data_IF_419641172663
#
_entry.id   IF_419641172663
#
_cell.length_a   1.000
_cell.length_b   1.000
_cell.length_c   1.000
_cell.angle_alpha   90.00
_cell.angle_beta   90.00
_cell.angle_gamma   90.00
#
_symmetry.space_group_name_H-M   'P 1'
#
loop_
_entity.id
_entity.type
_entity.pdbx_description
1 polymer ?
#
# COMPACT_ATOMS: atom_id res chain seq x y z
N UNK A 1 9.53 14.04 14.96
CA UNK A 1 8.50 13.45 15.42
C UNK A 1 8.37 12.43 14.15
N UNK A 2 8.31 11.16 14.43
CA UNK A 2 8.10 9.81 13.84
C UNK A 2 7.15 9.83 12.12
N UNK A 3 7.05 10.01 11.63
CA UNK A 3 6.05 9.55 10.82
C UNK A 3 5.99 7.62 10.04
N UNK A 4 4.78 7.43 9.59
CA UNK A 4 4.69 6.49 9.36
C UNK A 4 3.81 5.69 8.32
N UNK A 5 3.67 4.93 7.49
CA UNK A 5 3.24 4.66 6.41
C UNK A 5 2.53 3.25 6.66
N UNK A 6 1.14 3.01 7.02
CA UNK A 6 0.50 1.69 6.78
C UNK A 6 0.23 1.70 5.74
N UNK A 7 0.70 0.27 5.34
CA UNK A 7 0.03 -0.45 3.50
C UNK A 7 -1.30 -1.36 3.94
N UNK A 8 -1.53 -1.63 2.99
CA UNK A 8 -2.83 -2.56 2.97
C UNK A 8 -2.89 -4.03 3.37
N UNK A 9 -1.81 -4.13 4.29
CA UNK A 9 -1.85 -5.67 5.05
C UNK A 9 -2.05 -5.33 6.54
N UNK A 10 -1.49 -3.81 6.73
CA UNK A 10 -2.17 -3.59 7.88
C UNK A 10 -3.58 -3.00 8.55
N UNK A 11 -4.26 -2.66 7.19
CA UNK A 11 -5.71 -2.60 7.47
C UNK A 11 -6.89 -4.03 7.42
N UNK A 12 -5.60 -5.22 6.10
CA UNK A 12 -6.42 -6.63 6.46
C UNK A 12 -6.11 -7.36 8.18
N UNK A 13 -4.78 -6.59 8.95
CA UNK A 13 -4.75 -7.36 9.82
C UNK A 13 -5.45 -6.96 10.90
N UNK A 14 -5.98 -5.84 10.68
CA UNK A 14 -7.17 -5.15 11.84
C UNK A 14 -8.43 -5.49 11.76
N UNK A 15 -8.59 -5.65 9.99
CA UNK A 15 -10.26 -6.01 9.86
C UNK A 15 -10.47 -7.64 10.09
N UNK A 16 -9.17 -8.46 9.74
CA UNK A 16 -9.56 -9.83 10.35
C UNK A 16 -8.76 -10.18 11.28
N UNK A 17 -8.82 -9.23 12.37
CA UNK A 17 -8.07 -9.40 13.65
C UNK A 17 -6.99 -9.90 13.41
N UNK A 18 -6.22 -9.67 13.90
CA UNK A 18 -5.30 -10.86 13.72
C UNK A 18 -4.21 -10.35 14.41
N UNK A 19 -3.35 -10.93 15.03
CA UNK A 19 -2.07 -10.45 16.46
C UNK A 19 -1.52 -9.48 15.97
N UNK A 20 -1.37 -8.59 14.86
CA UNK A 20 -0.70 -7.74 14.99
C UNK A 20 -1.71 -6.45 14.81
N UNK A 21 -3.07 -6.30 14.87
CA UNK A 21 -3.80 -5.53 14.84
C UNK A 21 -3.69 -4.70 16.12
N UNK A 22 -3.24 -5.07 17.69
CA UNK A 22 -2.63 -4.27 18.43
C UNK A 22 -1.73 -3.60 18.22
N UNK A 23 -0.27 -4.01 17.86
CA UNK A 23 0.05 -3.48 17.39
C UNK A 23 0.26 -2.07 16.68
N UNK A 24 -1.03 -1.94 15.45
CA UNK A 24 -1.47 -1.06 14.81
C UNK A 24 -2.10 -0.28 15.45
N UNK A 25 -3.44 -0.54 16.72
CA UNK A 25 -3.67 0.52 17.60
C UNK A 25 -2.51 1.37 18.16
N UNK A 26 -1.67 0.82 18.70
CA UNK A 26 -0.57 1.39 19.40
C UNK A 26 -0.20 2.37 18.47
N UNK A 27 0.12 2.71 17.38
CA UNK A 27 0.53 3.26 16.28
C UNK A 27 -0.48 4.89 16.25
N UNK A 28 -1.97 4.08 16.69
CA UNK A 28 -3.06 5.19 16.18
C UNK A 28 -3.26 6.23 17.33
N UNK A 29 -2.95 5.15 18.69
CA UNK A 29 -3.21 5.70 20.14
C UNK A 29 -1.59 6.92 20.05
N UNK A 30 -0.71 6.62 19.70
CA UNK A 30 0.30 7.56 19.48
C UNK A 30 0.11 8.80 18.77
N UNK A 31 -0.68 8.49 17.18
CA UNK A 31 -1.05 9.79 16.11
C UNK A 31 -1.90 10.87 17.20
N UNK A 32 -2.87 9.53 17.93
CA UNK A 32 -4.15 10.54 18.73
C UNK A 32 -2.93 11.42 19.85
N UNK A 33 -2.30 10.95 20.27
CA UNK A 33 -1.27 11.65 21.57
C UNK A 33 -0.08 13.14 20.75
N UNK A 34 -0.51 12.72 19.50
CA UNK A 34 0.32 13.44 18.55
C UNK A 34 1.88 13.30 18.49
N UNK A 35 2.66 11.88 19.65
CA UNK A 35 3.91 11.46 19.56
C UNK A 35 4.46 10.89 18.34
N UNK A 36 3.13 10.11 17.38
CA UNK A 36 3.77 10.40 16.19
C UNK A 36 2.78 10.58 15.03
N UNK A 37 3.10 10.88 13.97
CA UNK A 37 2.33 10.76 12.66
C UNK A 37 1.96 9.64 11.89
N UNK A 38 0.52 9.19 11.53
CA UNK A 38 0.39 7.95 11.00
C UNK A 38 -0.80 8.44 9.69
N UNK A 39 -0.05 7.63 8.54
CA UNK A 39 -0.82 7.98 7.26
C UNK A 39 -1.01 6.24 6.71
N UNK A 40 -2.39 6.49 6.28
CA UNK A 40 -2.73 4.79 5.70
C UNK A 40 -3.13 5.49 4.26
N UNK A 41 -2.28 3.85 3.57
CA UNK A 41 -2.76 4.49 1.88
C UNK A 41 -3.57 4.01 1.63
N UNK A 42 -4.52 5.17 0.44
CA UNK A 42 -6.14 4.60 -0.10
C UNK A 42 -6.03 3.92 -1.74
N UNK A 43 -5.33 2.40 -0.99
CA UNK A 43 -5.52 1.92 -2.26
C UNK A 43 -6.47 0.81 -1.94
N UNK A 44 -6.97 0.14 -3.49
CA UNK A 44 -7.66 -0.97 -3.21
C UNK A 44 -6.67 -2.10 -3.05
N UNK A 45 -7.35 -2.91 -1.50
CA UNK A 45 -6.88 -4.21 -1.85
C UNK A 45 -7.91 -4.78 -1.20
N UNK A 46 -9.56 -4.72 -1.47
CA UNK A 46 -10.62 -5.30 -1.02
C UNK A 46 -10.78 -6.64 -2.00
N UNK A 47 -9.85 -7.92 -1.34
CA UNK A 47 -10.05 -8.62 -1.66
C UNK A 47 -11.19 -9.80 -1.88
N UNK A 48 -12.35 -9.15 -1.03
CA UNK A 48 -13.74 -10.04 -1.58
C UNK A 48 -15.08 -9.00 -1.79
N UNK A 49 -14.65 -7.92 -2.94
CA UNK A 49 -15.59 -7.09 -3.36
C UNK A 49 -15.93 -7.15 -4.85
N UNK A 50 -15.59 -8.16 -5.45
CA UNK A 50 -16.19 -8.57 -6.83
C UNK A 50 -17.21 -9.14 -7.28
N UNK A 51 -18.08 -8.84 -5.70
CA UNK A 51 -19.64 -9.21 -6.17
C UNK A 51 -20.31 -9.27 -7.28
N UNK A 52 -20.27 -7.95 -7.50
CA UNK A 52 -20.58 -7.55 -9.31
C UNK A 52 -19.49 -6.85 -10.56
N UNK A 53 -18.19 -6.91 -10.61
CA UNK A 53 -17.27 -6.71 -11.13
C UNK A 53 -16.89 -5.23 -11.25
N UNK A 54 -17.32 -4.45 -10.24
CA UNK A 54 -16.95 -2.90 -10.19
C UNK A 54 -16.28 -2.67 -8.52
N UNK A 55 -14.93 -2.02 -8.60
CA UNK A 55 -14.23 -1.47 -7.63
C UNK A 55 -15.37 -0.62 -7.05
N UNK A 56 -15.13 -0.67 -5.80
CA UNK A 56 -16.09 0.36 -4.72
C UNK A 56 -15.72 1.42 -5.07
N UNK A 57 -16.41 2.41 -4.98
CA UNK A 57 -16.37 4.02 -4.93
C UNK A 57 -15.10 3.98 -3.61
N UNK A 58 -14.39 5.20 -3.38
CA UNK A 58 -13.29 5.85 -2.47
C UNK A 58 -14.72 6.11 -1.60
N UNK A 59 -16.08 6.33 -1.21
CA UNK A 59 -16.88 6.44 0.18
C UNK A 59 -16.57 5.30 0.55
N UNK A 60 -16.99 3.57 -0.10
CA UNK A 60 -16.91 2.83 0.81
C UNK A 60 -15.84 2.13 1.65
N UNK A 61 -14.41 2.46 0.34
CA UNK A 61 -13.09 2.73 1.43
C UNK A 61 -13.11 3.45 2.47
N UNK A 62 -13.38 5.00 3.10
CA UNK A 62 -13.64 5.59 4.00
C UNK A 62 -14.66 5.21 4.52
N UNK A 63 -16.17 4.73 4.52
CA UNK A 63 -16.90 4.17 4.92
C UNK A 63 -16.18 2.95 6.43
N UNK A 64 -15.45 1.87 5.81
CA UNK A 64 -14.65 0.89 6.06
C UNK A 64 -13.62 1.37 7.32
N UNK A 65 -12.27 2.18 6.33
CA UNK A 65 -11.48 2.32 7.38
C UNK A 65 -12.04 3.35 8.73
N UNK A 66 -13.10 4.16 8.38
CA UNK A 66 -13.62 4.67 9.76
C UNK A 66 -14.32 3.31 10.54
N UNK A 67 -14.98 2.53 10.12
CA UNK A 67 -15.68 1.32 10.96
C UNK A 67 -14.13 0.72 11.59
N UNK A 68 -13.08 0.81 10.91
CA UNK A 68 -11.96 0.41 11.86
C UNK A 68 -11.22 1.31 12.70
N UNK A 69 -11.82 2.66 12.85
CA UNK A 69 -11.29 3.61 13.66
C UNK A 69 -10.08 4.27 13.21
N UNK A 70 -9.44 4.02 11.51
CA UNK A 70 -8.46 4.31 10.67
C UNK A 70 -8.76 6.07 10.33
N UNK A 71 -10.21 6.60 10.78
CA UNK A 71 -11.04 7.87 10.02
C UNK A 71 -9.99 9.37 10.28
N UNK A 72 -9.13 9.09 11.20
CA UNK A 72 -8.11 10.38 11.98
C UNK A 72 -6.70 9.85 11.46
N UNK A 73 -6.39 9.25 10.43
CA UNK A 73 -5.34 9.25 9.76
C UNK A 73 -5.42 9.59 8.62
N UNK A 74 -4.13 10.23 7.96
CA UNK A 74 -3.62 11.21 7.16
C UNK A 74 -3.99 10.22 5.72
N UNK A 75 -4.89 9.80 5.22
CA UNK A 75 -5.28 9.45 3.08
C UNK A 75 -3.73 9.35 2.57
N UNK A 76 -3.09 8.46 2.10
CA UNK A 76 -1.99 8.89 1.15
C UNK A 76 -2.43 8.14 0.08
N UNK A 77 -2.02 9.34 -1.07
CA UNK A 77 -2.88 8.81 -2.69
C UNK A 77 -2.41 8.39 -3.70
N UNK A 78 -2.31 7.18 -3.85
CA UNK A 78 -1.72 6.77 -4.99
C UNK A 78 -1.71 7.12 -6.17
N UNK A 79 -0.79 6.29 -6.93
CA UNK A 79 -1.11 7.11 -8.39
C UNK A 79 -2.35 6.63 -9.17
N UNK A 80 -2.88 7.18 -10.05
CA UNK A 80 -4.21 6.95 -10.82
C UNK A 80 -3.82 5.39 -11.88
N UNK A 81 -4.73 4.70 -11.51
CA UNK A 81 -4.52 3.46 -12.32
C UNK A 81 -6.43 2.78 -12.37
N UNK A 82 -6.34 2.64 -13.47
CA UNK A 82 -7.64 1.84 -13.87
C UNK A 82 -7.70 1.16 -12.87
N UNK A 83 -8.99 0.05 -12.57
CA UNK A 83 -9.41 -0.84 -11.54
C UNK A 83 -8.47 -1.40 -10.59
N UNK A 84 -7.64 -0.53 -10.43
CA UNK A 84 -7.00 -0.51 -8.85
C UNK A 84 -7.01 0.77 -8.24
N UNK A 85 -7.01 1.58 -8.46
CA UNK A 85 -7.11 2.90 -7.49
C UNK A 85 -8.51 3.95 -7.38
N UNK A 86 -8.83 4.12 -6.81
CA UNK A 86 -10.37 4.82 -6.72
C UNK A 86 -9.59 6.28 -7.59
N UNK A 87 -10.29 6.68 -8.61
CA UNK A 87 -10.58 8.13 -9.62
C UNK A 87 -10.26 9.31 -8.74
N UNK A 88 -11.31 9.62 -7.42
CA UNK A 88 -10.82 10.32 -6.86
C UNK A 88 -10.15 10.49 -5.68
N UNK A 89 -9.38 9.41 -5.39
CA UNK A 89 -8.43 9.46 -4.28
C UNK A 89 -7.22 8.59 -5.20
N UNK A 90 -6.34 9.41 -6.02
CA UNK A 90 -5.71 9.19 -6.56
C UNK A 90 -5.27 10.44 -7.39
N UNK A 91 -3.75 9.84 -7.64
CA UNK A 91 -3.11 11.34 -8.25
C UNK A 91 -2.49 11.11 -9.62
N UNK A 92 -2.66 12.10 -10.73
CA UNK A 92 -2.03 11.98 -11.97
C UNK A 92 -0.80 11.98 -11.70
N UNK A 93 -0.01 11.17 -12.00
CA UNK A 93 1.68 11.03 -12.48
C UNK A 93 2.17 12.00 -13.62
N UNK A 94 3.21 12.36 -12.83
CA UNK A 94 4.43 12.82 -13.59
C UNK A 94 5.27 11.59 -14.46
N UNK A 95 6.39 12.22 -14.97
CA UNK A 95 7.74 11.16 -15.45
C UNK A 95 8.26 10.55 -14.69
N UNK A 96 8.41 11.68 -12.97
CA UNK A 96 9.23 11.61 -11.77
C UNK A 96 8.15 10.54 -10.97
N UNK A 97 7.27 10.74 -11.41
CA UNK A 97 6.15 9.39 -10.46
C UNK A 97 6.46 8.39 -11.01
N UNK A 98 6.57 7.96 -12.33
CA UNK A 98 6.57 6.83 -13.00
C UNK A 98 8.09 6.20 -12.67
N UNK A 99 8.91 7.17 -12.95
CA UNK A 99 10.71 6.55 -12.92
C UNK A 99 10.30 6.08 -11.36
N UNK A 100 10.18 6.59 -10.45
CA UNK A 100 10.21 5.94 -9.05
C UNK A 100 9.49 4.79 -9.17
N UNK A 101 8.09 4.68 -9.65
CA UNK A 101 6.93 3.11 -9.38
C UNK A 101 7.86 2.51 -10.15
N UNK A 102 8.89 2.22 -11.64
CA UNK A 102 9.37 1.66 -12.36
C UNK A 102 10.66 1.21 -11.60
N UNK A 103 11.05 1.91 -10.73
CA UNK A 103 12.38 1.28 -9.82
C UNK A 103 11.82 0.57 -8.77
N UNK A 104 10.47 0.82 -8.32
CA UNK A 104 10.36 0.22 -7.15
C UNK A 104 9.82 -1.35 -7.20
N UNK A 105 8.78 -1.29 -8.59
CA UNK A 105 8.25 -2.75 -9.15
C UNK A 105 9.79 -3.38 -9.69
N UNK A 106 10.58 -2.75 -10.58
CA UNK A 106 12.30 -3.82 -10.81
C UNK A 106 12.59 -4.15 -9.09
N UNK A 107 12.13 -3.80 -8.03
CA UNK A 107 13.02 -4.11 -7.14
C UNK A 107 11.72 -5.15 -6.49
N UNK A 108 10.55 -4.95 -6.46
CA UNK A 108 9.91 -5.69 -5.56
C UNK A 108 9.63 -7.45 -6.42
N UNK A 109 9.27 -6.89 -7.69
CA UNK A 109 8.92 -7.85 -8.96
C UNK A 109 9.48 -8.40 -10.17
N UNK A 110 10.62 -8.39 -10.03
CA UNK A 110 11.39 -8.19 -11.26
C UNK A 110 10.88 -9.10 -12.05
N UNK A 111 10.23 -9.95 -11.53
CA UNK A 111 9.56 -11.53 -12.97
C UNK A 111 7.72 -11.12 -13.35
N UNK A 112 7.44 -9.76 -12.56
CA UNK A 112 6.22 -9.91 -12.70
C UNK A 112 6.44 -8.75 -14.07
N UNK A 113 5.72 -8.83 -15.25
CA UNK A 113 5.81 -7.59 -16.23
C UNK A 113 4.90 -6.42 -15.61
N UNK A 114 5.86 -5.13 -15.76
CA UNK A 114 5.35 -3.74 -15.10
C UNK A 114 3.86 -3.56 -15.71
N UNK A 115 3.37 -3.42 -17.09
CA UNK A 115 2.28 -2.99 -17.82
C UNK A 115 1.16 -4.33 -17.87
N UNK A 116 0.40 -4.40 -17.44
CA UNK A 116 -0.79 -4.61 -17.56
C UNK A 116 -0.50 -6.04 -19.00
N UNK A 117 -0.61 -5.38 -19.71
CA UNK A 117 -0.48 -6.08 -21.20
C UNK A 117 0.34 -6.66 -21.40
N UNK A 118 1.40 -6.10 -21.26
CA UNK A 118 2.95 -6.75 -21.25
C UNK A 118 2.25 -8.45 -20.29
N UNK A 119 1.52 -8.42 -19.07
CA UNK A 119 1.39 -9.38 -18.43
C UNK A 119 0.32 -10.42 -18.87
N UNK A 120 -0.29 -9.55 -19.28
CA UNK A 120 -1.50 -10.14 -20.41
C UNK A 120 -1.01 -11.41 -21.46
N UNK A 121 0.08 -10.57 -22.25
CA UNK A 121 0.58 -11.41 -23.56
C UNK A 121 1.53 -12.41 -22.72
N UNK A 122 1.93 -12.32 -21.86
CA UNK A 122 2.69 -13.70 -21.43
C UNK A 122 2.14 -14.67 -20.60
N UNK A 123 0.84 -14.57 -20.44
CA UNK A 123 -0.07 -15.09 -19.26
C UNK A 123 -1.06 -15.78 -20.07
N UNK A 124 -1.57 -15.13 -21.16
CA UNK A 124 -2.65 -15.59 -22.58
C UNK A 124 -4.03 -15.49 -21.66
N UNK A 125 -4.17 -14.10 -20.99
CA UNK A 125 -4.76 -13.25 -20.97
C UNK A 125 -5.50 -12.18 -21.52
N UNK A 126 -7.04 -11.97 -21.72
CA UNK A 126 -7.51 -10.84 -22.65
C UNK A 126 -7.39 -9.46 -21.81
N UNK A 127 -6.08 -8.92 -22.47
CA UNK A 127 -6.25 -7.12 -21.58
C UNK A 127 -7.29 -6.43 -21.45
N UNK A 128 -8.68 -6.65 -22.18
CA UNK A 128 -9.75 -6.15 -22.12
C UNK A 128 -10.82 -7.13 -21.04
N UNK A 129 -10.27 -8.20 -20.28
CA UNK A 129 -10.70 -8.72 -19.15
C UNK A 129 -11.13 -7.59 -18.59
N UNK A 130 -13.07 -7.61 -17.26
CA UNK A 130 -13.05 -7.43 -16.67
C UNK A 130 -12.40 -7.63 -15.21
N UNK A 131 -11.76 -8.54 -15.18
CA UNK A 131 -11.36 -8.56 -13.88
C UNK A 131 -9.91 -8.99 -14.19
N UNK A 132 -9.00 -8.27 -13.44
CA UNK A 132 -7.62 -7.95 -13.39
C UNK A 132 -6.77 -9.26 -12.54
N UNK A 133 -5.84 -9.72 -13.49
CA UNK A 133 -5.18 -10.98 -12.63
C UNK A 133 -5.06 -10.47 -11.33
N UNK A 134 -5.42 -11.83 -9.58
CA UNK A 134 -4.74 -11.05 -8.40
C UNK A 134 -3.35 -11.57 -8.55
N UNK A 135 -2.36 -11.62 -9.05
CA UNK A 135 -1.01 -11.39 -8.63
C UNK A 135 -0.65 -10.48 -8.78
N UNK A 136 -0.47 -9.84 -10.34
CA UNK A 136 -0.47 -8.54 -10.96
C UNK A 136 -0.92 -7.73 -10.24
N UNK A 137 -2.36 -7.33 -9.68
CA UNK A 137 -3.17 -6.46 -8.94
C UNK A 137 -2.56 -6.31 -7.59
N UNK A 138 -2.03 -7.81 -7.02
CA UNK A 138 -1.43 -7.60 -5.80
C UNK A 138 -0.03 -7.41 -5.54
N UNK A 139 1.12 -7.61 -7.11
CA UNK A 139 2.02 -6.72 -6.94
C UNK A 139 2.15 -4.98 -7.21
N UNK A 140 1.21 -4.55 -8.28
CA UNK A 140 0.91 -3.42 -8.29
C UNK A 140 0.09 -2.82 -7.07
N UNK A 141 -0.49 -3.03 -6.07
CA UNK A 141 -1.06 -2.47 -5.01
C UNK A 141 0.17 -2.47 -3.95
N UNK A 142 1.27 -3.34 -4.02
CA UNK A 142 2.67 -3.07 -2.97
C UNK A 142 2.96 -2.55 -3.35
N UNK A 143 3.42 -1.83 -4.76
CA UNK A 143 4.29 -1.25 -5.04
C UNK A 143 3.75 0.39 -5.09
N UNK A 144 2.74 0.81 -5.22
CA UNK A 144 2.05 1.42 -5.30
C UNK A 144 1.65 1.92 -3.49
N UNK A 145 1.52 1.24 -2.83
CA UNK A 145 1.73 1.27 -1.25
C UNK A 145 3.33 1.93 -0.78
N UNK A 146 3.93 1.20 -1.24
CA UNK A 146 5.72 2.05 -1.31
C UNK A 146 5.99 3.69 -1.80
N UNK A 147 5.61 3.01 -2.74
CA UNK A 147 5.83 4.26 -3.95
C UNK A 147 5.03 6.01 -3.17
N UNK A 148 3.90 5.60 -2.65
CA UNK A 148 3.31 6.37 -1.54
C UNK A 148 4.23 6.96 -0.25
N UNK A 149 4.51 5.90 0.44
CA UNK A 149 5.60 6.35 1.77
C UNK A 149 6.44 7.10 1.03
N UNK A 150 7.32 6.89 -0.51
CA UNK A 150 8.43 7.39 -0.64
C UNK A 150 8.21 8.95 -0.93
N UNK A 151 7.76 9.03 -1.33
CA UNK A 151 6.85 10.70 -2.34
C UNK A 151 6.25 11.59 -1.02
N UNK A 152 5.78 10.80 -0.22
CA UNK A 152 5.67 11.50 1.19
C UNK A 152 6.82 11.64 2.06
N UNK A 153 8.05 11.22 1.77
CA UNK A 153 9.48 11.08 2.77
C UNK A 153 8.85 10.75 3.92
N UNK A 154 7.71 9.65 4.42
CA UNK A 154 7.74 9.17 5.62
C UNK A 154 8.68 8.64 6.47
N UNK A 155 8.94 8.50 7.59
CA UNK A 155 9.64 7.84 8.27
C UNK A 155 9.88 6.42 8.06
N UNK A 156 8.33 5.89 8.50
CA UNK A 156 8.64 4.15 8.61
C UNK A 156 7.89 3.94 7.92
N UNK A 157 8.12 2.50 6.77
CA UNK A 157 7.24 1.82 6.31
C UNK A 157 6.26 0.68 6.95
N UNK A 158 5.29 0.56 7.25
CA UNK A 158 5.22 -0.50 8.35
C UNK A 158 4.12 -1.36 6.97
N UNK A 159 4.25 -2.49 7.44
CA UNK A 159 3.82 -3.69 6.48
C UNK A 159 3.86 -5.28 6.95
N UNK A 160 2.96 -6.04 6.68
CA UNK A 160 3.16 -7.66 7.01
C UNK A 160 3.82 -8.44 5.41
N UNK A 161 3.86 -7.58 4.51
CA UNK A 161 4.19 -8.30 3.76
C UNK A 161 5.62 -8.75 3.30
N UNK A 162 5.91 -9.98 3.00
CA UNK A 162 7.51 -10.64 2.83
C UNK A 162 8.21 -10.08 2.17
N UNK A 163 7.82 -9.56 1.28
CA UNK A 163 8.87 -9.13 -0.06
C UNK A 163 9.48 -8.03 0.59
N UNK A 164 9.04 -7.23 1.45
CA UNK A 164 9.77 -5.94 1.45
C UNK A 164 10.77 -6.55 3.29
N UNK A 165 10.99 -7.77 3.05
CA UNK A 165 11.87 -8.19 4.29
C UNK A 165 12.91 -9.35 3.65
N UNK A 166 12.62 -9.39 2.38
CA UNK A 166 14.27 -9.86 1.55
C UNK A 166 15.25 -9.16 1.69
N UNK A 167 16.44 -9.33 2.28
CA UNK A 167 17.29 -8.52 2.93
C UNK A 167 17.79 -7.77 1.59
N UNK A 168 18.07 -7.93 0.19
CA UNK A 168 18.89 -7.59 -0.83
C UNK A 168 17.41 -6.31 -1.38
N UNK A 169 16.12 -6.63 -1.96
CA UNK A 169 14.88 -6.17 -1.53
C UNK A 169 14.80 -5.06 -0.76
N UNK A 170 14.83 -5.24 0.37
CA UNK A 170 15.03 -4.00 1.68
C UNK A 170 15.78 -3.13 1.40
N UNK A 171 16.98 -3.06 1.19
CA UNK A 171 18.36 -2.83 1.45
C UNK A 171 18.02 -1.44 -0.11
N UNK A 172 17.97 -2.07 -1.41
CA UNK A 172 17.18 -1.23 -2.30
C UNK A 172 16.09 -0.11 -2.27
N UNK A 173 15.29 -0.85 -1.40
CA UNK A 173 14.01 -0.02 -1.37
C UNK A 173 14.47 1.41 -0.54
N UNK A 174 15.56 1.00 1.17
CA UNK A 174 15.58 2.08 1.89
C UNK A 174 17.08 3.15 0.82
N UNK A 175 17.68 2.36 0.05
CA UNK A 175 18.28 3.57 -0.91
C UNK A 175 17.85 4.02 -1.87
N UNK A 176 16.05 4.11 -2.13
CA UNK A 176 15.37 5.28 -2.65
C UNK A 176 14.53 5.94 -1.84
N UNK A 177 13.85 5.72 -0.61
CA UNK A 177 13.19 6.15 0.09
C UNK A 177 13.62 6.85 1.63
N UNK A 178 15.25 6.28 1.71
CA UNK A 178 15.59 6.36 3.37
C UNK A 178 14.60 5.68 4.56
N UNK A 179 14.55 6.23 5.51
CA UNK A 179 14.01 5.27 6.50
C UNK A 179 13.78 4.06 7.01
N UNK A 180 13.06 3.19 7.45
CA UNK A 180 13.00 1.98 8.11
C UNK A 180 11.53 1.10 7.25
N UNK A 181 11.62 0.10 6.95
CA UNK A 181 10.53 -0.72 6.83
C UNK A 181 10.40 -1.57 7.93
N UNK A 182 9.48 -1.95 8.31
CA UNK A 182 9.34 -2.75 9.96
C UNK A 182 7.59 -3.08 9.41
N UNK A 183 7.87 -4.30 11.01
CA UNK A 183 6.48 -5.15 11.16
C UNK A 183 5.84 -4.29 11.68
N UNK A 184 4.32 -4.05 11.98
CA UNK A 184 3.84 -3.84 13.02
C UNK A 184 4.24 -3.75 14.59
N UNK A 185 4.66 -4.86 14.85
CA UNK A 185 5.08 -5.09 16.19
C UNK A 185 6.80 -4.01 16.16
N UNK A 186 7.42 -4.07 15.55
CA UNK A 186 9.03 -3.42 15.76
C UNK A 186 8.50 -1.81 15.23
N UNK A 187 7.53 -1.16 14.57
CA UNK A 187 6.97 0.07 14.50
C UNK A 187 6.54 0.51 15.52
N UNK A 188 5.54 -0.49 16.21
CA UNK A 188 5.09 -0.21 17.81
C UNK A 188 6.22 0.17 19.04
N UNK A 189 6.94 -0.62 18.79
CA UNK A 189 8.09 -0.42 19.74
C UNK A 189 9.40 1.06 19.32
N UNK A 190 8.66 1.67 18.46
CA UNK A 190 9.46 2.93 17.63
C UNK A 190 8.54 4.19 18.43
N UNK A 191 7.19 3.75 18.98
CA UNK A 191 6.78 5.09 19.60
C UNK A 191 6.37 4.95 21.41
N UNK A 192 7.12 4.12 21.78
CA UNK A 192 7.07 3.59 23.11
C UNK A 192 7.89 4.13 23.93
#
# INVERSE_FOLDING_TARGET
MLTFTLDTSCINAIDKSRDEAGFIQNLMDAHIKRIAEVGVVAISVFEDQHKDGHLERFSTFKEHIESLGLEKLELLYPMFYWDVTFWDASIKADDKAHTLESKVHNILYPDIPFLWTDYCHEHGIDPESETLDEEWRNAKCAVQSYWCHAIHGRHVFVTSNKNFYDESKKKKLLELAGGYIETPECAAALVH
#
